data_IF_171304888929
#
_entry.id   IF_171304888929
#
_cell.length_a   1.000
_cell.length_b   1.000
_cell.length_c   1.000
_cell.angle_alpha   90.00
_cell.angle_beta   90.00
_cell.angle_gamma   90.00
#
_symmetry.space_group_name_H-M   'P 1'
#
loop_
_entity.id
_entity.type
_entity.pdbx_description
1 polymer ?
#
# COMPACT_ATOMS: atom_id res chain seq x y z
N UNK A 1 2.19 15.97 -31.99
CA UNK A 1 0.42 15.28 -31.93
C UNK A 1 0.48 14.20 -30.77
N UNK A 2 0.89 15.25 -29.42
CA UNK A 2 1.38 14.89 -28.12
C UNK A 2 0.23 14.82 -26.68
N UNK A 3 -0.32 13.83 -27.73
CA UNK A 3 -2.14 14.01 -26.37
C UNK A 3 -2.04 13.04 -25.62
N UNK A 4 -1.90 13.74 -24.21
CA UNK A 4 -2.53 13.61 -22.91
C UNK A 4 -2.58 12.44 -22.55
N UNK A 5 -1.46 12.41 -21.36
CA UNK A 5 -1.88 11.01 -20.23
C UNK A 5 -1.77 12.23 -19.21
N UNK A 6 -3.29 13.19 -19.05
CA UNK A 6 -3.95 13.54 -18.05
C UNK A 6 -4.10 12.43 -17.51
N UNK A 7 -3.70 11.72 -16.05
CA UNK A 7 -4.41 11.08 -15.49
C UNK A 7 -5.21 12.12 -14.57
N UNK A 8 -6.48 11.84 -14.09
CA UNK A 8 -7.60 12.41 -13.34
C UNK A 8 -7.59 12.28 -11.91
N UNK A 9 -6.42 12.84 -10.72
CA UNK A 9 -7.06 13.01 -9.67
C UNK A 9 -6.50 14.55 -9.04
N UNK A 10 -6.63 15.58 -9.49
CA UNK A 10 -6.71 16.76 -8.83
C UNK A 10 -7.80 16.65 -7.96
N UNK A 11 -8.66 15.84 -7.30
CA UNK A 11 -9.58 15.59 -5.93
C UNK A 11 -9.39 17.32 -4.98
N UNK A 12 -10.17 18.19 -5.95
CA UNK A 12 -10.26 18.88 -4.62
C UNK A 12 -10.91 19.11 -3.17
N UNK A 13 -10.01 19.07 -2.37
CA UNK A 13 -10.05 19.13 -1.23
C UNK A 13 -11.85 19.46 -0.46
N UNK A 14 -12.56 19.00 0.08
CA UNK A 14 -13.76 19.86 0.01
C UNK A 14 -13.30 21.37 1.56
N UNK A 15 -14.24 21.97 1.34
CA UNK A 15 -13.89 23.31 1.79
C UNK A 15 -14.75 23.15 3.41
N UNK A 16 -14.39 23.75 4.30
CA UNK A 16 -14.49 23.85 5.29
C UNK A 16 -15.99 23.82 6.07
N UNK A 17 -16.90 23.14 5.25
CA UNK A 17 -18.30 22.56 5.94
C UNK A 17 -17.74 21.46 6.13
N UNK A 18 -18.06 20.79 8.16
CA UNK A 18 -17.86 19.60 8.45
C UNK A 18 -18.17 18.79 8.00
N UNK A 19 -19.93 18.89 7.42
CA UNK A 19 -20.28 16.96 7.50
C UNK A 19 -20.04 16.93 6.16
N UNK A 20 -19.56 17.14 5.16
CA UNK A 20 -19.15 17.47 3.41
C UNK A 20 -18.03 17.04 3.72
N UNK A 21 -16.79 17.31 4.74
CA UNK A 21 -15.50 16.67 4.81
C UNK A 21 -15.60 15.50 5.99
N UNK A 22 -16.43 15.28 6.51
CA UNK A 22 -16.26 14.14 7.13
C UNK A 22 -16.94 12.55 5.97
N UNK A 23 -18.03 13.13 5.58
CA UNK A 23 -18.86 12.40 4.55
C UNK A 23 -17.46 12.00 3.41
N UNK A 24 -16.57 12.89 2.94
CA UNK A 24 -15.76 12.89 1.72
C UNK A 24 -14.46 11.94 2.49
N UNK A 25 -13.98 12.22 3.68
CA UNK A 25 -12.91 11.49 4.09
C UNK A 25 -13.45 9.83 4.82
N UNK A 26 -14.23 9.75 5.01
CA UNK A 26 -14.98 8.36 5.20
C UNK A 26 -14.84 7.56 3.67
N UNK A 27 -15.18 8.23 2.34
CA UNK A 27 -14.79 7.83 1.36
C UNK A 27 -13.71 7.48 1.09
N UNK A 28 -12.87 8.44 1.14
CA UNK A 28 -11.04 8.02 1.00
C UNK A 28 -10.76 6.87 2.05
N UNK A 29 -11.04 6.71 3.14
CA UNK A 29 -10.96 5.96 3.91
C UNK A 29 -11.48 4.45 3.09
N UNK A 30 -12.81 4.40 3.01
CA UNK A 30 -12.83 3.00 2.16
C UNK A 30 -12.46 2.44 1.05
N UNK A 31 -11.82 3.73 0.07
CA UNK A 31 -10.75 3.47 -0.90
C UNK A 31 -9.24 2.87 -0.88
N UNK A 32 -8.46 4.13 0.52
CA UNK A 32 -7.54 3.50 0.50
C UNK A 32 -6.99 3.08 1.35
N UNK A 33 -7.75 2.85 2.37
CA UNK A 33 -7.94 2.40 3.96
C UNK A 33 -7.57 0.52 4.03
N UNK A 34 -7.76 -0.30 2.86
CA UNK A 34 -7.59 -1.44 3.01
C UNK A 34 -6.03 -1.71 2.33
N UNK A 35 -5.88 -0.52 1.60
CA UNK A 35 -4.18 -0.80 0.83
C UNK A 35 -3.63 -0.56 1.80
N UNK A 36 -3.73 0.66 2.33
CA UNK A 36 -2.42 1.33 3.58
C UNK A 36 -2.59 0.41 4.36
N UNK A 37 -3.71 -0.16 4.93
CA UNK A 37 -3.45 -1.61 6.06
C UNK A 37 -2.70 -2.70 5.95
N UNK A 38 -3.40 -3.55 4.45
CA UNK A 38 -2.17 -4.29 4.02
C UNK A 38 -0.73 -4.30 4.17
N UNK A 39 -0.26 -3.03 3.48
CA UNK A 39 0.93 -2.09 3.50
C UNK A 39 1.58 -2.36 4.58
N UNK A 40 0.65 -2.18 5.96
CA UNK A 40 1.80 -1.81 6.95
C UNK A 40 1.41 -2.36 7.84
N UNK A 41 0.46 -3.54 7.81
CA UNK A 41 0.53 -5.07 8.61
C UNK A 41 1.95 -5.44 7.99
N UNK A 42 2.15 -6.06 6.47
CA UNK A 42 3.45 -6.56 6.00
C UNK A 42 4.90 -5.56 6.82
N UNK A 43 4.75 -4.62 7.04
CA UNK A 43 6.00 -3.60 7.91
C UNK A 43 5.66 -4.02 8.99
N UNK A 44 5.11 -3.48 9.92
CA UNK A 44 5.06 -3.85 11.53
C UNK A 44 4.83 -5.37 11.79
N UNK A 45 4.38 -5.84 10.94
CA UNK A 45 3.97 -7.69 11.11
C UNK A 45 3.21 -7.58 12.41
N UNK A 46 2.22 -6.50 12.81
CA UNK A 46 0.75 -6.88 13.78
C UNK A 46 -0.08 -5.99 13.53
N UNK A 47 -1.46 -6.39 12.92
CA UNK A 47 -2.86 -6.14 12.10
C UNK A 47 -3.29 -4.54 13.17
N UNK A 48 -2.68 -5.10 14.77
CA UNK A 48 -3.38 -3.96 15.25
C UNK A 48 -2.94 -2.72 15.85
N UNK A 49 -1.20 -2.69 15.12
CA UNK A 49 -0.54 -1.61 14.92
C UNK A 49 -0.81 -0.96 14.06
N UNK A 50 -1.25 -1.69 13.16
CA UNK A 50 -1.30 -1.41 11.25
C UNK A 50 -2.73 -0.57 11.06
N UNK A 51 -3.96 -1.20 11.88
CA UNK A 51 -4.76 -0.16 12.18
C UNK A 51 -4.84 1.09 12.67
N UNK A 52 -4.44 0.76 14.14
CA UNK A 52 -3.65 2.17 14.71
C UNK A 52 -3.50 3.58 13.47
N UNK A 53 -2.76 3.02 13.30
CA UNK A 53 -1.59 4.05 11.91
C UNK A 53 -2.33 4.23 11.36
N UNK A 54 -3.39 3.36 10.71
CA UNK A 54 -4.46 3.89 9.45
C UNK A 54 -5.30 4.75 10.16
N UNK A 55 -5.66 4.43 11.16
CA UNK A 55 -6.51 6.01 12.08
C UNK A 55 -5.81 7.11 11.72
N UNK A 56 -4.64 7.07 12.67
CA UNK A 56 -3.71 7.91 12.48
C UNK A 56 -3.68 8.94 11.28
N UNK A 57 -3.45 7.91 10.41
CA UNK A 57 -3.48 8.68 8.71
C UNK A 57 -4.68 9.46 8.63
N UNK A 58 -5.73 8.61 8.78
CA UNK A 58 -6.65 9.53 8.06
C UNK A 58 -7.47 10.89 9.50
N UNK A 59 -6.75 10.73 10.72
CA UNK A 59 -7.01 12.07 11.42
C UNK A 59 -5.67 12.83 11.23
N UNK A 60 -5.12 12.96 10.50
CA UNK A 60 -3.78 14.09 10.23
C UNK A 60 -4.61 14.40 9.08
N UNK A 61 -4.99 13.63 8.30
CA UNK A 61 -6.00 14.06 6.79
C UNK A 61 -7.27 15.24 7.11
N UNK A 62 -7.64 14.79 8.12
CA UNK A 62 -8.92 15.41 8.82
C UNK A 62 -8.27 16.94 8.78
N UNK A 63 -7.37 16.80 9.75
CA UNK A 63 -6.42 18.32 10.37
C UNK A 63 -5.88 18.95 8.96
N UNK A 64 -5.33 17.92 8.11
CA UNK A 64 -5.03 19.02 6.51
C UNK A 64 -6.00 19.65 6.05
N UNK A 65 -6.83 18.90 6.09
CA UNK A 65 -8.02 19.08 5.45
C UNK A 65 -8.97 20.83 5.82
N UNK A 66 -9.17 20.99 7.31
CA UNK A 66 -9.34 21.73 7.96
C UNK A 66 -8.36 22.80 8.41
N UNK A 67 -6.89 22.67 7.80
CA UNK A 67 -6.19 24.01 7.53
C UNK A 67 -5.76 24.37 5.85
N UNK A 68 -6.98 23.71 5.60
CA UNK A 68 -6.62 24.01 4.00
C UNK A 68 -5.34 23.79 3.66
N UNK A 69 -5.16 22.60 3.84
CA UNK A 69 -3.44 22.36 2.96
C UNK A 69 -3.92 21.52 1.97
N UNK A 70 -3.81 22.03 0.53
CA UNK A 70 -3.20 21.16 -0.49
C UNK A 70 -2.54 20.13 -1.00
N UNK A 71 -3.14 19.09 -0.91
CA UNK A 71 -2.29 17.70 -1.20
C UNK A 71 -2.69 17.16 -2.57
N UNK A 72 -2.21 16.97 -3.42
CA UNK A 72 -1.18 17.17 -4.49
C UNK A 72 -1.65 15.28 -4.91
N UNK A 73 -1.67 14.31 -4.34
CA UNK A 73 -1.98 13.60 -4.41
C UNK A 73 -1.73 12.60 -3.13
N UNK A 74 -2.94 12.48 -2.81
CA UNK A 74 -3.65 11.79 -1.50
C UNK A 74 -2.90 10.41 -1.33
N UNK A 75 -3.40 9.51 -2.17
CA UNK A 75 -2.77 8.25 -2.28
C UNK A 75 -1.28 8.10 -1.96
N UNK A 76 -0.16 8.90 -2.54
CA UNK A 76 1.06 8.52 -1.92
C UNK A 76 0.86 9.70 -0.45
N UNK A 77 0.49 10.62 -0.49
CA UNK A 77 0.57 11.49 0.42
C UNK A 77 0.28 10.37 1.87
N UNK A 78 -1.22 9.56 1.81
CA UNK A 78 -1.28 8.81 2.88
C UNK A 78 -0.78 7.67 3.17
N UNK A 79 0.25 7.07 2.05
CA UNK A 79 1.25 6.12 2.38
C UNK A 79 2.48 6.65 2.88
N UNK A 80 2.73 7.44 2.42
CA UNK A 80 4.39 8.51 3.09
C UNK A 80 3.97 8.77 4.66
N UNK A 81 2.99 9.21 5.05
CA UNK A 81 2.38 9.64 6.73
C UNK A 81 2.26 8.01 7.46
N UNK A 82 1.65 7.08 6.73
CA UNK A 82 1.61 5.77 7.27
C UNK A 82 3.42 4.87 7.60
N UNK A 83 3.95 4.85 6.21
CA UNK A 83 5.27 4.92 6.52
C UNK A 83 5.97 5.24 7.44
N UNK A 84 6.02 6.55 7.70
CA UNK A 84 6.76 7.84 8.58
C UNK A 84 5.90 7.28 9.87
N UNK A 85 5.33 6.79 10.05
CA UNK A 85 4.68 6.84 11.69
C UNK A 85 5.11 5.27 12.09
N UNK A 86 4.82 4.28 10.93
CA UNK A 86 5.28 2.95 11.84
C UNK A 86 7.04 2.95 11.59
N UNK A 87 7.55 3.20 10.80
CA UNK A 87 9.27 3.76 11.32
C UNK A 87 9.51 4.48 12.38
N UNK A 88 8.83 5.27 12.77
CA UNK A 88 9.10 6.15 14.03
C UNK A 88 8.69 5.01 15.12
N UNK A 89 7.53 4.61 15.15
CA UNK A 89 6.51 3.48 16.06
C UNK A 89 7.62 2.19 16.21
N UNK A 90 8.68 1.93 14.98
CA UNK A 90 9.61 0.97 15.06
C UNK A 90 10.89 1.31 15.91
N UNK A 91 11.29 2.28 15.47
CA UNK A 91 12.56 3.12 16.35
C UNK A 91 12.19 3.00 17.89
N UNK A 92 10.87 3.75 18.19
CA UNK A 92 10.77 3.95 19.69
C UNK A 92 10.66 2.63 20.29
N UNK A 93 10.43 1.52 19.52
CA UNK A 93 10.28 0.37 19.82
C UNK A 93 12.00 -0.55 20.06
N UNK A 94 12.98 -0.04 20.11
CA UNK A 94 14.36 -0.54 19.59
C UNK A 94 14.27 -1.87 18.69
N UNK A 95 13.28 -1.98 17.74
CA UNK A 95 13.65 -2.77 16.00
C UNK A 95 14.10 -2.22 15.19
N UNK A 96 15.43 -2.21 15.66
CA UNK A 96 16.49 -2.09 14.47
C UNK A 96 16.39 -2.84 13.65
N UNK A 97 15.72 -2.65 11.96
CA UNK A 97 15.95 -3.54 10.80
C UNK A 97 14.47 -3.77 10.30
N UNK A 98 14.78 -3.63 8.79
CA UNK A 98 13.68 -3.94 7.67
C UNK A 98 13.38 -5.19 7.88
N UNK A 99 13.14 -6.00 9.05
CA UNK A 99 12.59 -7.44 8.92
C UNK A 99 10.66 -7.17 8.29
N UNK A 100 10.76 -7.18 7.27
CA UNK A 100 9.86 -7.38 6.90
C UNK A 100 8.94 -8.90 6.97
N UNK A 101 7.90 -8.61 8.07
CA UNK A 101 7.40 -10.16 7.90
C UNK A 101 6.48 -10.42 7.50
N UNK A 102 6.52 -11.68 6.93
CA UNK A 102 5.59 -12.11 6.48
C UNK A 102 4.99 -12.76 6.91
N UNK A 103 3.55 -11.53 7.21
CA UNK A 103 2.01 -11.76 7.46
C UNK A 103 1.18 -12.06 6.36
N UNK A 104 0.98 -13.46 6.49
CA UNK A 104 0.11 -14.18 5.28
C UNK A 104 -1.47 -13.49 6.02
N UNK A 105 -2.23 -12.47 5.60
CA UNK A 105 -3.57 -12.05 5.59
C UNK A 105 -4.36 -13.41 5.21
N UNK A 106 -4.28 -14.42 5.21
CA UNK A 106 -5.73 -15.13 5.07
C UNK A 106 -7.25 -13.80 4.33
N UNK A 107 -7.04 -14.20 3.18
CA UNK A 107 -8.33 -13.09 2.60
C UNK A 107 -9.70 -13.94 3.39
N UNK A 108 -10.07 -13.46 4.18
CA UNK A 108 -11.18 -13.82 4.69
C UNK A 108 -12.32 -14.18 3.55
N UNK A 109 -12.93 -15.21 2.86
CA UNK A 109 -13.45 -15.25 2.05
C UNK A 109 -15.01 -15.38 2.72
N UNK A 110 -15.36 -14.06 2.40
CA UNK A 110 -17.14 -13.98 2.32
C UNK A 110 -17.79 -14.96 1.48
N UNK A 111 -18.45 -15.71 1.59
CA UNK A 111 -18.87 -16.77 0.25
C UNK A 111 -17.89 -17.83 0.39
N UNK A 112 -19.86 -19.48 0.43
CA UNK A 112 -19.24 -20.34 0.39
C UNK A 112 -19.34 -20.78 -1.46
N UNK A 113 -17.90 -20.87 -1.25
CA UNK A 113 -17.50 -21.19 -3.22
C UNK A 113 -18.16 -22.86 -3.19
N UNK A 114 -18.37 -23.22 -4.35
CA UNK A 114 -18.55 -24.21 -4.88
C UNK A 114 -16.92 -25.10 -4.29
N UNK A 115 -16.99 -26.44 -3.97
CA UNK A 115 -15.48 -26.92 -3.64
C UNK A 115 -14.83 -27.10 -4.91
N UNK A 116 -14.85 -27.62 -5.83
CA UNK A 116 -14.04 -27.06 -7.33
C UNK A 116 -13.18 -25.68 -7.37
N UNK A 117 -13.97 -24.45 -6.87
CA UNK A 117 -13.65 -23.39 -6.96
C UNK A 117 -12.43 -23.10 -6.13
N UNK A 118 -12.85 -23.38 -5.09
CA UNK A 118 -12.27 -23.11 -3.79
C UNK A 118 -10.56 -23.98 -4.01
N UNK A 119 -10.76 -25.28 -4.48
CA UNK A 119 -9.81 -25.36 -4.86
C UNK A 119 -8.33 -24.98 -5.75
N UNK A 120 -9.36 -25.09 -6.56
CA UNK A 120 -8.74 -23.89 -8.09
C UNK A 120 -8.40 -21.99 -7.63
N UNK A 121 -8.64 -21.95 -6.47
CA UNK A 121 -8.74 -20.49 -5.44
C UNK A 121 -7.11 -21.03 -4.60
N UNK A 122 -7.39 -22.07 -4.15
CA UNK A 122 -6.21 -22.50 -2.95
C UNK A 122 -4.79 -22.92 -4.12
N UNK A 123 -4.79 -23.62 -4.94
CA UNK A 123 -3.84 -23.85 -5.81
C UNK A 123 -3.31 -21.84 -6.66
N UNK A 124 -4.01 -21.19 -7.17
CA UNK A 124 -3.28 -19.68 -7.78
C UNK A 124 -2.66 -19.69 -5.86
N UNK A 125 -3.60 -19.42 -5.48
CA UNK A 125 -2.94 -18.79 -3.82
C UNK A 125 -1.34 -19.48 -3.85
N UNK A 126 -1.44 -20.71 -3.89
CA UNK A 126 -0.29 -20.95 -3.43
C UNK A 126 0.92 -20.92 -4.44
N UNK A 127 0.53 -20.73 -5.75
CA UNK A 127 1.80 -20.28 -6.67
C UNK A 127 2.07 -19.04 -6.39
N UNK A 128 1.07 -17.66 -6.36
CA UNK A 128 1.42 -16.56 -6.18
C UNK A 128 2.23 -16.29 -4.82
N UNK A 129 1.65 -17.14 -4.24
CA UNK A 129 2.86 -17.01 -2.62
C UNK A 129 4.71 -17.92 -2.84
N UNK A 130 4.31 -18.87 -3.62
CA UNK A 130 5.50 -19.15 -3.94
C UNK A 130 6.71 -18.42 -4.96
N UNK A 131 6.11 -17.77 -5.39
CA UNK A 131 6.46 -16.60 -6.26
C UNK A 131 6.71 -15.38 -6.00
N UNK A 132 6.02 -14.77 -4.57
CA UNK A 132 6.60 -14.17 -3.98
C UNK A 132 7.59 -13.93 -3.10
N UNK A 133 7.76 -15.73 -2.43
CA UNK A 133 8.58 -15.79 -1.91
C UNK A 133 10.18 -15.57 -2.30
N UNK A 134 10.11 -15.96 -3.83
CA UNK A 134 11.37 -15.96 -4.03
C UNK A 134 11.99 -14.32 -4.22
N UNK A 135 11.42 -13.67 -4.03
CA UNK A 135 11.46 -11.91 -4.07
C UNK A 135 12.16 -11.89 -2.67
N UNK A 136 13.16 -10.50 -2.86
CA UNK A 136 13.58 -10.12 -1.70
C UNK A 136 12.64 -8.93 -0.49
N UNK A 137 13.20 -8.34 0.41
CA UNK A 137 11.89 -7.76 1.23
C UNK A 137 12.02 -6.11 0.29
N UNK A 138 12.94 -6.02 -0.17
CA UNK A 138 12.73 -4.49 -1.02
C UNK A 138 12.09 -4.94 -2.72
N UNK A 139 11.83 -5.90 -3.21
CA UNK A 139 11.81 -6.22 -4.21
C UNK A 139 9.81 -6.16 -4.23
N UNK A 140 10.12 -7.01 -3.02
CA UNK A 140 8.34 -7.19 -2.45
C UNK A 140 7.32 -5.94 -2.46
N UNK A 141 8.43 -5.16 -1.47
CA UNK A 141 7.74 -3.76 -1.06
C UNK A 141 7.38 -3.04 -2.45
N UNK A 142 8.65 -2.71 -3.14
CA UNK A 142 8.33 -2.41 -4.69
C UNK A 142 7.29 -2.44 -5.02
N UNK A 143 7.19 -4.26 -5.41
CA UNK A 143 5.90 -4.32 -6.41
C UNK A 143 4.62 -4.28 -5.56
N UNK A 144 4.62 -3.97 -3.86
CA UNK A 144 3.38 -4.11 -3.42
C UNK A 144 2.90 -2.54 -3.35
N UNK A 145 3.65 -1.66 -3.54
CA UNK A 145 3.64 -0.28 -3.44
C UNK A 145 2.82 0.46 -5.19
N UNK A 146 3.79 -0.65 -5.91
CA UNK A 146 3.35 -0.43 -7.14
C UNK A 146 1.98 -0.97 -7.34
N UNK A 147 1.25 -2.08 -7.18
CA UNK A 147 0.20 -2.76 -7.23
C UNK A 147 -0.88 -1.69 -6.38
N UNK A 148 -0.72 -1.32 -5.36
CA UNK A 148 -1.49 0.46 -4.80
C UNK A 148 -1.77 1.13 -5.45
N UNK A 149 -0.76 1.34 -6.74
CA UNK A 149 -1.21 2.34 -7.84
C UNK A 149 0.12 3.97 -7.24
N UNK A 150 0.92 3.05 -6.54
CA UNK A 150 2.01 4.29 -6.47
C UNK A 150 3.08 4.43 -8.01
N UNK A 151 3.59 5.77 -7.97
CA UNK A 151 4.35 6.07 -8.91
C UNK A 151 5.91 5.57 -8.78
N UNK A 152 6.75 5.44 -9.58
CA UNK A 152 8.02 5.26 -9.55
C UNK A 152 8.70 6.31 -8.67
N UNK A 153 8.43 7.39 -9.17
CA UNK A 153 8.75 8.68 -7.72
C UNK A 153 8.51 8.65 -6.16
N UNK A 154 7.28 8.40 -6.32
CA UNK A 154 6.63 8.14 -4.79
C UNK A 154 7.18 7.01 -4.05
N UNK A 155 7.35 6.33 -4.89
CA UNK A 155 7.95 4.76 -4.37
C UNK A 155 9.54 5.00 -3.54
N UNK A 156 9.95 5.95 -4.75
CA UNK A 156 11.51 6.06 -4.25
C UNK A 156 11.66 7.00 -3.48
N UNK A 157 10.87 7.96 -3.11
CA UNK A 157 10.60 8.87 -2.37
C UNK A 157 10.06 8.15 -0.87
N UNK A 158 9.23 7.50 -1.16
CA UNK A 158 9.05 6.72 0.21
C UNK A 158 10.35 5.85 0.73
N UNK A 159 10.72 4.93 -0.18
CA UNK A 159 11.83 4.06 0.66
C UNK A 159 13.34 4.75 0.53
N UNK A 160 13.21 5.77 0.33
CA UNK A 160 14.71 6.57 0.71
C UNK A 160 15.38 6.03 -1.07
N UNK A 161 14.94 5.84 -1.85
CA UNK A 161 15.48 5.21 -3.02
C UNK A 161 15.97 6.01 -3.88
N UNK A 162 16.37 5.81 -4.71
CA UNK A 162 16.64 6.15 -6.94
C UNK A 162 15.54 5.73 -7.58
N UNK A 163 15.02 6.29 -8.49
CA UNK A 163 14.16 5.83 -8.95
C UNK A 163 14.60 4.78 -10.12
N UNK A 164 15.87 4.96 -10.32
CA UNK A 164 16.39 3.84 -11.20
C UNK A 164 16.50 2.46 -10.22
N UNK A 165 16.98 2.70 -9.13
CA UNK A 165 16.54 1.51 -8.21
C UNK A 165 15.10 0.72 -7.98
N UNK A 166 14.44 1.66 -7.78
CA UNK A 166 12.91 1.01 -7.76
C UNK A 166 12.62 0.17 -9.23
N UNK A 167 12.96 0.93 -10.26
CA UNK A 167 13.27 0.38 -11.86
C UNK A 167 13.63 -0.83 -11.70
N UNK A 168 15.00 -1.59 -11.08
CA UNK A 168 15.61 -2.59 -11.41
C UNK A 168 14.54 -3.65 -10.25
N UNK A 169 14.46 -3.31 -8.88
CA UNK A 169 14.08 -3.99 -8.24
C UNK A 169 12.47 -4.81 -9.12
N UNK A 170 11.81 -3.52 -9.35
CA UNK A 170 10.25 -4.11 -10.26
C UNK A 170 10.66 -5.09 -11.29
N UNK A 171 11.98 -4.55 -12.07
CA UNK A 171 12.28 -5.67 -13.38
C UNK A 171 12.50 -7.03 -12.67
N UNK A 172 13.07 -7.23 -12.06
CA UNK A 172 14.15 -8.46 -11.00
C UNK A 172 12.72 -9.28 -10.49
N UNK A 173 11.76 -8.46 -9.41
CA UNK A 173 10.50 -9.09 -9.32
C UNK A 173 9.48 -9.67 -10.39
N UNK A 174 9.21 -8.98 -11.34
CA UNK A 174 8.71 -9.62 -12.73
C UNK A 174 8.80 -10.83 -12.90
N UNK A 175 10.30 -10.56 -13.49
CA UNK A 175 11.12 -11.86 -14.08
C UNK A 175 11.19 -13.24 -12.89
N UNK A 176 11.19 -13.01 -12.00
CA UNK A 176 11.10 -14.38 -10.71
C UNK A 176 10.05 -14.91 -11.09
N UNK A 177 8.83 -13.53 -10.68
CA UNK A 177 7.19 -14.30 -11.10
C UNK A 177 7.58 -15.11 -12.19
N UNK A 178 7.64 -14.40 -13.30
CA UNK A 178 7.15 -14.71 -15.00
C UNK A 178 7.43 -15.74 -14.98
N UNK A 179 8.99 -16.70 -14.62
CA UNK A 179 9.81 -17.79 -14.29
C UNK A 179 9.19 -18.52 -13.88
N UNK A 180 8.29 -18.55 -12.55
CA UNK A 180 7.51 -19.27 -11.45
C UNK A 180 6.32 -19.48 -12.27
N UNK A 181 6.12 -18.89 -13.41
CA UNK A 181 4.58 -19.35 -13.63
C UNK A 181 4.46 -19.81 -14.70
N UNK A 182 5.93 -19.45 -15.70
CA UNK A 182 5.85 -20.33 -17.11
C UNK A 182 6.92 -21.30 -16.89
N UNK A 183 7.79 -21.64 -15.76
CA UNK A 183 8.38 -22.76 -15.97
C UNK A 183 7.88 -24.15 -15.28
#
# INVERSE_FOLDING_TARGET
MDEALTGPDERTLPGADSLRTEEWICAQYRELGPGLRRYLVRLLGDPGLAEDIVQDVFLCLYEAVQRDRRIANLRSWAFQVGHNLAVDLQRRRGVEGWAMKVVYEEARRDGAPNAEMALLQAERHRLVQAALSLLSPQERQVLELRAEGLRYREIAELMGLQVSTVTTFLLRAVRKIARQIHG
#
